data_IF_962438809311
#
_entry.id   IF_962438809311
#
_cell.length_a   1.000
_cell.length_b   1.000
_cell.length_c   1.000
_cell.angle_alpha   90.00
_cell.angle_beta   90.00
_cell.angle_gamma   90.00
#
_symmetry.space_group_name_H-M   'P 1'
#
loop_
_entity.id
_entity.type
_entity.pdbx_description
1 polymer ?
#
# COMPACT_ATOMS: atom_id res chain seq x y z
N UNK A 1 -12.30 -1.74 -1.06
CA UNK A 1 -11.94 -1.13 -0.10
C UNK A 1 -10.72 -0.11 -0.53
N UNK A 2 -10.94 1.27 0.05
CA UNK A 2 -9.98 2.05 0.05
C UNK A 2 -8.75 2.09 1.56
N UNK A 3 -7.75 1.74 1.05
CA UNK A 3 -6.50 1.91 2.09
C UNK A 3 -5.62 3.40 1.61
N UNK A 4 -5.46 3.69 3.00
CA UNK A 4 -4.70 4.92 2.45
C UNK A 4 -3.59 4.64 3.64
N UNK A 5 -2.10 4.63 3.29
CA UNK A 5 -1.07 4.26 4.08
C UNK A 5 -0.11 6.12 4.43
N UNK A 6 -0.25 6.40 5.48
CA UNK A 6 0.52 7.02 6.05
C UNK A 6 1.59 6.72 6.91
N UNK A 7 2.19 6.47 5.52
CA UNK A 7 3.99 6.40 6.16
C UNK A 7 5.10 7.31 6.23
N UNK A 8 5.78 7.11 6.78
CA UNK A 8 7.23 7.96 7.26
C UNK A 8 8.42 7.66 6.10
N UNK A 9 8.50 8.62 5.25
CA UNK A 9 9.62 8.00 4.14
C UNK A 9 11.12 7.56 4.83
N UNK A 10 11.56 6.39 4.48
CA UNK A 10 12.50 5.47 5.40
C UNK A 10 12.16 4.59 6.38
N UNK A 11 10.60 4.57 6.73
CA UNK A 11 10.45 3.29 7.45
C UNK A 11 10.45 2.01 6.83
N UNK A 12 11.12 0.99 7.44
CA UNK A 12 11.05 -0.24 7.25
C UNK A 12 9.60 -1.18 6.79
N UNK A 13 9.08 -0.97 7.64
CA UNK A 13 7.41 -1.46 7.57
C UNK A 13 6.58 -0.92 6.69
N UNK A 14 6.63 0.98 7.07
CA UNK A 14 6.08 1.66 5.92
C UNK A 14 6.39 0.94 4.42
N UNK A 15 7.67 1.19 4.25
CA UNK A 15 7.72 0.64 2.39
C UNK A 15 7.62 -0.81 2.71
N UNK A 16 7.12 -1.66 3.05
CA UNK A 16 6.80 -3.37 3.01
C UNK A 16 5.29 -3.20 3.17
N UNK A 17 4.61 -2.32 3.91
CA UNK A 17 3.46 -2.25 3.81
C UNK A 17 2.87 -1.99 2.23
N UNK A 18 3.33 -0.88 1.25
CA UNK A 18 3.29 -0.50 0.69
C UNK A 18 3.24 -2.04 -0.77
N UNK A 19 4.45 -2.28 -0.85
CA UNK A 19 4.97 -3.33 -1.30
C UNK A 19 3.90 -4.63 -1.52
N UNK A 20 3.56 -4.69 -0.54
CA UNK A 20 2.30 -5.93 0.39
C UNK A 20 0.80 -5.35 -0.95
N UNK A 21 1.18 -4.14 -0.47
CA UNK A 21 -0.76 -3.58 -0.76
C UNK A 21 -0.29 -3.39 -2.43
N UNK A 22 0.70 -3.07 -3.04
CA UNK A 22 0.93 -3.01 -4.40
C UNK A 22 0.32 -4.76 -4.91
N UNK A 23 1.43 -5.47 -4.23
CA UNK A 23 0.65 -6.87 -4.77
C UNK A 23 -0.65 -7.27 -4.75
N UNK A 24 -1.42 -6.95 -3.67
CA UNK A 24 -2.56 -7.40 -3.56
C UNK A 24 -3.95 -6.25 -4.47
N UNK A 25 -3.14 -4.98 -4.81
CA UNK A 25 -3.65 -4.62 -5.95
C UNK A 25 -4.01 -5.24 -7.25
N UNK A 26 -2.58 -5.25 -7.70
CA UNK A 26 -2.54 -6.09 -9.12
C UNK A 26 -3.43 -7.63 -8.85
N UNK A 27 -3.14 -8.48 -7.56
CA UNK A 27 -4.24 -9.75 -7.41
C UNK A 27 -5.85 -8.92 -7.98
N UNK A 28 -6.14 -7.82 -7.13
CA UNK A 28 -7.26 -7.91 -6.45
C UNK A 28 -8.03 -6.00 -7.27
N UNK A 29 -8.58 -6.81 -8.30
CA UNK A 29 -9.29 -5.15 -9.38
C UNK A 29 -10.40 -4.68 -8.20
N UNK A 30 -10.32 -5.04 -7.09
CA UNK A 30 -11.60 -4.38 -6.19
C UNK A 30 -10.21 -3.57 -4.72
N UNK A 31 -8.62 -3.51 -4.94
CA UNK A 31 -7.75 -2.52 -4.17
C UNK A 31 -7.61 -1.86 -4.77
N UNK A 32 -7.99 -0.38 -4.14
CA UNK A 32 -7.13 0.91 -4.73
C UNK A 32 -6.32 1.37 -3.47
N UNK A 33 -4.92 1.59 -3.67
CA UNK A 33 -4.04 2.56 -2.97
C UNK A 33 -3.79 3.54 -3.45
N UNK A 34 -3.65 4.21 -1.94
CA UNK A 34 -3.08 5.95 -2.37
C UNK A 34 -2.16 6.28 -1.39
N UNK A 35 -1.13 6.35 -2.07
CA UNK A 35 0.12 6.68 -1.07
C UNK A 35 -0.18 8.50 -0.97
N UNK A 36 0.18 8.69 0.40
CA UNK A 36 -0.15 10.49 0.68
C UNK A 36 1.26 10.59 1.56
#
# INVERSE_FOLDING_TARGET
>A
MFTVIFGRPGCPYCVRAKELAEKLSNETRRFQLSLY
#
